data_IF_876817198330
#
_entry.id   IF_876817198330
#
_cell.length_a   1.000
_cell.length_b   1.000
_cell.length_c   1.000
_cell.angle_alpha   90.00
_cell.angle_beta   90.00
_cell.angle_gamma   90.00
#
_symmetry.space_group_name_H-M   'P 1'
#
loop_
_entity.id
_entity.type
_entity.pdbx_description
1 polymer ?
#
# COMPACT_ATOMS: atom_id res chain seq x y z
N UNK A 1 11.13 -11.67 -23.26
CA UNK A 1 10.93 -10.29 -23.26
C UNK A 1 11.74 -9.17 -22.03
N UNK A 2 12.13 -8.13 -21.94
CA UNK A 2 12.42 -7.50 -20.89
C UNK A 2 11.60 -6.30 -20.39
N UNK A 3 11.17 -6.69 -19.20
CA UNK A 3 10.38 -5.61 -18.91
C UNK A 3 11.02 -4.27 -18.31
N UNK A 4 10.69 -3.33 -18.83
CA UNK A 4 11.09 -1.83 -18.46
C UNK A 4 10.57 -1.22 -17.54
N UNK A 5 8.92 -1.27 -17.62
CA UNK A 5 7.61 -0.74 -17.12
C UNK A 5 7.71 -1.59 -15.79
N UNK A 6 8.03 -1.21 -14.65
CA UNK A 6 7.80 -2.09 -13.49
C UNK A 6 7.11 -1.43 -12.43
N UNK A 7 5.52 -2.49 -12.42
CA UNK A 7 4.57 -1.66 -11.53
C UNK A 7 5.23 -1.68 -9.95
N UNK A 8 5.18 -0.71 -9.38
CA UNK A 8 5.12 -1.39 -7.81
C UNK A 8 3.80 -1.02 -6.97
N UNK A 9 2.89 -0.77 -7.27
CA UNK A 9 1.35 -1.29 -7.12
C UNK A 9 0.71 -1.80 -8.94
N UNK A 10 0.66 -3.32 -8.50
CA UNK A 10 -0.30 -4.02 -9.49
C UNK A 10 -1.32 -3.61 -10.61
N UNK A 11 -0.68 -3.13 -11.69
CA UNK A 11 -1.71 -2.84 -12.49
C UNK A 11 -3.61 -3.78 -12.48
N UNK A 12 -3.23 -5.39 -12.34
CA UNK A 12 -4.24 -6.23 -11.64
C UNK A 12 -5.16 -5.85 -10.48
N UNK A 13 -4.72 -4.94 -9.52
CA UNK A 13 -5.21 -4.39 -8.73
C UNK A 13 -5.86 -3.04 -8.85
N UNK A 14 -5.00 -1.94 -9.64
CA UNK A 14 -5.60 -0.62 -9.56
C UNK A 14 -6.55 -0.59 -10.50
N UNK A 15 -6.73 -1.39 -11.26
CA UNK A 15 -8.58 -1.20 -12.58
C UNK A 15 -9.37 -1.35 -11.77
N UNK A 16 -9.90 -1.95 -10.28
CA UNK A 16 -11.21 -2.46 -9.56
C UNK A 16 -11.00 -0.52 -8.79
N UNK A 17 -9.91 0.15 -9.66
CA UNK A 17 -10.16 1.77 -9.15
C UNK A 17 -10.69 2.92 -10.27
N UNK A 18 -10.50 2.05 -11.38
CA UNK A 18 -11.11 2.76 -12.46
C UNK A 18 -12.15 2.21 -12.90
N UNK A 19 -13.01 3.45 -13.54
CA UNK A 19 -14.25 3.86 -14.22
C UNK A 19 -14.41 3.04 -15.30
N UNK A 20 -15.40 2.77 -16.05
CA UNK A 20 -15.64 2.49 -17.28
C UNK A 20 -14.95 2.41 -18.65
N UNK A 21 -14.18 3.81 -18.74
CA UNK A 21 -13.14 4.39 -19.57
C UNK A 21 -12.06 4.08 -19.16
N UNK A 22 -11.63 2.47 -18.15
CA UNK A 22 -10.22 2.51 -17.83
C UNK A 22 -9.49 3.80 -17.26
N UNK A 23 -10.32 4.64 -16.57
CA UNK A 23 -9.65 5.77 -15.61
C UNK A 23 -9.99 5.89 -14.14
N UNK A 24 -9.37 6.66 -13.90
CA UNK A 24 -9.32 7.32 -12.53
C UNK A 24 -9.31 8.71 -11.96
N UNK A 25 -9.34 9.73 -11.13
CA UNK A 25 -8.85 10.87 -10.40
C UNK A 25 -7.65 10.66 -10.06
N UNK A 26 -6.24 11.43 -10.44
CA UNK A 26 -5.06 11.22 -9.31
C UNK A 26 -4.68 12.63 -8.95
N UNK A 27 -4.42 12.84 -8.05
CA UNK A 27 -3.97 13.65 -7.21
C UNK A 27 -1.84 13.50 -7.52
N UNK A 28 -1.60 14.42 -8.42
CA UNK A 28 0.13 14.32 -8.45
C UNK A 28 0.47 15.09 -7.70
N UNK A 29 1.27 14.51 -6.05
CA UNK A 29 2.07 14.98 -5.24
C UNK A 29 3.02 15.84 -5.05
N UNK A 30 3.98 15.62 -6.45
CA UNK A 30 5.21 15.75 -7.13
C UNK A 30 4.60 17.40 -7.97
N UNK A 31 3.79 17.18 -8.91
CA UNK A 31 3.61 18.03 -10.15
C UNK A 31 2.23 19.05 -8.97
N UNK A 32 1.86 18.96 -8.05
CA UNK A 32 0.89 19.37 -7.12
C UNK A 32 -0.31 19.76 -8.83
N UNK A 33 -0.97 18.72 -8.89
CA UNK A 33 -2.17 19.24 -9.72
C UNK A 33 -2.83 17.33 -10.08
N UNK A 34 -4.04 17.81 -10.13
CA UNK A 34 -5.09 16.54 -9.78
C UNK A 34 -5.57 16.35 -11.93
N UNK A 35 -5.64 15.08 -12.27
CA UNK A 35 -5.10 14.39 -13.54
C UNK A 35 -6.34 13.73 -13.63
N UNK A 36 -7.17 13.15 -14.71
CA UNK A 36 -7.46 11.96 -15.09
C UNK A 36 -7.41 11.15 -16.13
N UNK A 37 -6.49 9.78 -15.75
CA UNK A 37 -5.44 9.56 -16.52
C UNK A 37 -6.04 7.62 -15.90
N UNK A 38 -5.14 6.89 -17.27
CA UNK A 38 -5.16 5.73 -17.57
C UNK A 38 -4.59 4.70 -15.78
N UNK A 39 -5.30 3.55 -15.66
CA UNK A 39 -4.99 2.84 -14.91
C UNK A 39 -2.81 2.39 -14.55
N UNK A 40 -2.60 2.17 -15.83
CA UNK A 40 -1.82 1.46 -15.79
C UNK A 40 -0.79 2.64 -16.17
N UNK A 41 -1.17 4.47 -16.66
CA UNK A 41 0.25 5.09 -16.51
C UNK A 41 0.67 5.14 -15.56
N UNK A 42 0.41 5.14 -14.31
CA UNK A 42 1.12 5.38 -13.12
C UNK A 42 1.79 4.40 -12.07
N UNK A 43 2.09 4.36 -10.91
CA UNK A 43 2.60 3.61 -9.92
C UNK A 43 3.53 2.63 -10.51
N UNK A 44 4.86 3.08 -11.61
CA UNK A 44 5.63 2.30 -12.18
C UNK A 44 6.78 3.09 -11.81
N UNK A 45 7.94 2.46 -12.07
CA UNK A 45 9.79 3.18 -12.57
C UNK A 45 10.29 2.15 -13.80
N UNK A 46 10.94 3.05 -14.16
CA UNK A 46 11.51 2.31 -15.15
C UNK A 46 12.72 1.93 -14.48
N UNK A 47 12.48 0.28 -14.74
CA UNK A 47 13.85 -0.59 -13.75
C UNK A 47 13.55 -0.61 -12.29
N UNK A 48 12.48 -0.35 -11.78
CA UNK A 48 12.18 -0.63 -10.23
C UNK A 48 12.88 -1.04 -9.78
N UNK A 49 12.80 -2.51 -10.13
CA UNK A 49 13.14 -3.67 -8.84
C UNK A 49 14.96 -4.08 -9.22
N UNK A 50 15.34 -3.33 -10.61
CA UNK A 50 16.91 -3.84 -10.91
C UNK A 50 18.11 -3.23 -10.23
N UNK A 51 18.58 -3.92 -10.36
CA UNK A 51 20.12 -3.66 -9.42
C UNK A 51 20.89 -2.35 -10.48
N UNK A 52 21.37 -0.98 -9.01
CA UNK A 52 21.60 -0.04 -9.79
C UNK A 52 23.63 -0.19 -9.70
N UNK A 53 24.54 -1.11 -10.24
CA UNK A 53 25.88 -0.75 -10.01
C UNK A 53 26.38 0.47 -10.24
N UNK A 54 26.20 1.56 -10.86
CA UNK A 54 26.46 2.83 -10.73
C UNK A 54 25.37 3.81 -11.21
N UNK A 55 25.38 5.38 -11.56
CA UNK A 55 25.24 6.08 -12.25
C UNK A 55 24.05 5.13 -14.11
N UNK A 56 25.20 5.19 -14.39
CA UNK A 56 24.95 5.00 -15.70
C UNK A 56 24.75 3.58 -16.04
N UNK A 57 25.42 3.27 -14.89
CA UNK A 57 25.10 0.89 -15.00
C UNK A 57 24.21 0.47 -14.15
N UNK A 58 23.16 -0.42 -14.95
CA UNK A 58 22.22 -0.88 -14.61
C UNK A 58 21.86 -2.59 -15.13
N UNK A 59 22.38 -3.26 -14.25
CA UNK A 59 21.92 -4.65 -14.51
C UNK A 59 20.33 -5.25 -14.29
N UNK A 60 19.49 -5.39 -16.21
CA UNK A 60 18.37 -5.28 -16.37
C UNK A 60 18.33 -6.95 -16.06
N UNK A 61 17.76 -7.50 -15.06
CA UNK A 61 17.78 -9.13 -14.91
C UNK A 61 15.80 -9.55 -15.30
N UNK A 62 15.74 -8.63 -14.59
CA UNK A 62 13.95 -8.72 -14.05
C UNK A 62 13.73 -9.81 -13.14
N UNK A 63 14.53 -10.40 -12.61
CA UNK A 63 14.13 -11.24 -11.62
C UNK A 63 13.25 -11.14 -10.46
N UNK A 64 13.33 -9.98 -9.74
CA UNK A 64 12.77 -9.67 -8.56
C UNK A 64 11.23 -9.10 -9.33
N UNK A 65 11.20 -8.90 -10.64
CA UNK A 65 9.93 -8.51 -11.15
C UNK A 65 9.02 -9.59 -11.32
N UNK A 66 9.54 -11.21 -12.09
CA UNK A 66 9.33 -11.87 -11.96
C UNK A 66 9.08 -12.93 -10.54
N UNK A 67 9.72 -12.83 -9.87
CA UNK A 67 9.05 -13.12 -8.45
C UNK A 67 7.96 -12.57 -8.06
N UNK A 68 7.86 -11.27 -8.08
CA UNK A 68 6.27 -10.37 -7.47
C UNK A 68 5.85 -10.78 -7.92
N UNK A 69 5.68 -11.14 -9.78
CA UNK A 69 4.33 -11.09 -10.43
C UNK A 69 3.97 -12.50 -10.37
N UNK A 70 4.53 -13.67 -9.57
CA UNK A 70 3.75 -14.57 -9.01
C UNK A 70 3.06 -14.86 -7.98
N UNK A 71 3.16 -13.72 -7.11
CA UNK A 71 2.27 -13.49 -5.72
C UNK A 71 1.08 -12.23 -6.19
N UNK A 72 1.42 -11.89 -7.53
CA UNK A 72 0.55 -10.76 -7.68
C UNK A 72 -0.57 -11.72 -8.56
N UNK A 73 -0.13 -12.80 -9.41
CA UNK A 73 -1.17 -13.40 -9.54
C UNK A 73 -1.76 -14.51 -8.72
N UNK A 74 -1.83 -14.54 -7.64
CA UNK A 74 -2.60 -15.48 -6.44
C UNK A 74 -3.38 -14.25 -6.12
N UNK A 75 -2.67 -13.22 -5.71
CA UNK A 75 -4.18 -12.00 -4.85
C UNK A 75 -4.89 -11.93 -6.15
N UNK A 76 -4.63 -11.16 -7.57
CA UNK A 76 -5.44 -10.99 -8.68
C UNK A 76 -6.63 -11.91 -8.67
N UNK A 77 -6.10 -13.02 -8.54
CA UNK A 77 -7.54 -14.08 -8.44
C UNK A 77 -8.32 -13.90 -7.48
N UNK A 78 -8.04 -13.76 -5.99
CA UNK A 78 -8.81 -13.36 -4.92
C UNK A 78 -9.57 -12.26 -4.98
N UNK A 79 -8.41 -11.11 -5.35
CA UNK A 79 -9.59 -9.68 -5.28
C UNK A 79 -10.39 -9.83 -6.70
N UNK A 80 -10.18 -10.53 -7.51
CA UNK A 80 -11.25 -10.57 -8.92
C UNK A 80 -12.39 -11.20 -8.66
N UNK A 81 -12.45 -12.62 -7.66
CA UNK A 81 -13.54 -13.34 -7.50
C UNK A 81 -14.25 -12.41 -6.15
N UNK A 82 -13.26 -11.56 -5.54
CA UNK A 82 -14.24 -11.03 -4.78
C UNK A 82 -14.80 -9.78 -4.98
N UNK A 83 -14.59 -9.29 -5.81
CA UNK A 83 -15.01 -7.79 -6.20
C UNK A 83 -16.02 -7.90 -7.94
N UNK A 84 -15.92 -9.00 -7.86
CA UNK A 84 -17.24 -9.45 -8.85
C UNK A 84 -18.06 -10.22 -8.08
N UNK A 85 -18.03 -10.50 -7.16
CA UNK A 85 -18.98 -11.60 -6.65
C UNK A 85 -20.22 -10.55 -6.17
N UNK A 86 -21.24 -10.28 -6.95
CA UNK A 86 -22.56 -9.69 -6.41
C UNK A 86 -22.97 -9.32 -5.21
N UNK A 87 -22.07 -10.64 -4.22
CA UNK A 87 -22.89 -11.02 -3.09
C UNK A 87 -21.82 -11.66 -1.91
N UNK A 88 -21.89 -11.53 -0.90
CA UNK A 88 -20.79 -11.93 0.35
C UNK A 88 -20.32 -13.42 -0.34
N UNK A 89 -19.01 -13.24 -0.61
CA UNK A 89 -17.83 -14.95 -0.72
C UNK A 89 -17.67 -14.87 0.28
N UNK A 90 -17.32 -16.26 0.58
CA UNK A 90 -16.53 -17.05 1.68
C UNK A 90 -15.36 -17.53 1.35
N UNK A 91 -14.32 -16.92 1.85
CA UNK A 91 -12.97 -17.04 1.62
C UNK A 91 -12.38 -18.53 2.47
N UNK A 92 -11.38 -19.35 2.82
CA UNK A 92 -10.71 -20.02 3.19
C UNK A 92 -9.42 -19.59 3.83
N UNK A 93 -8.79 -20.34 4.40
CA UNK A 93 -7.83 -19.60 5.46
C UNK A 93 -6.53 -19.73 4.23
N UNK A 94 -6.48 -20.55 3.29
CA UNK A 94 -5.38 -20.27 2.77
C UNK A 94 -5.14 -18.68 2.22
N UNK A 95 -6.45 -18.09 1.67
CA UNK A 95 -7.02 -17.39 0.93
C UNK A 95 -6.59 -16.20 2.04
N UNK A 96 -6.82 -16.20 2.75
CA UNK A 96 -6.84 -14.86 4.33
C UNK A 96 -5.13 -15.28 4.31
N UNK A 97 -4.74 -16.02 4.65
CA UNK A 97 -3.24 -15.94 4.33
C UNK A 97 -2.04 -15.57 3.37
N UNK A 98 -2.79 -15.64 2.67
CA UNK A 98 -2.35 -15.22 0.80
C UNK A 98 -2.16 -13.35 1.37
N UNK A 99 -3.62 -13.17 1.38
CA UNK A 99 -3.86 -11.66 1.39
C UNK A 99 -3.05 -11.07 2.57
N UNK A 100 -3.25 -11.74 4.18
CA UNK A 100 -2.19 -11.31 4.76
C UNK A 100 -0.74 -11.26 4.11
N UNK A 101 -0.21 -12.35 3.93
CA UNK A 101 1.50 -12.07 2.85
C UNK A 101 1.65 -11.23 2.05
N UNK A 102 0.73 -11.04 1.10
CA UNK A 102 0.49 -10.06 0.09
C UNK A 102 0.11 -8.52 0.17
N UNK A 103 -0.76 -8.26 1.50
CA UNK A 103 -0.41 -6.54 2.16
C UNK A 103 1.55 -6.26 2.60
N UNK A 104 1.95 -7.16 3.57
CA UNK A 104 3.13 -6.89 3.85
C UNK A 104 4.17 -6.91 2.17
N UNK A 105 3.97 -7.43 1.29
CA UNK A 105 4.38 -7.30 0.13
C UNK A 105 4.19 -6.46 -0.78
N UNK A 106 3.55 -5.99 -0.04
CA UNK A 106 2.66 -4.91 -1.55
C UNK A 106 3.54 -3.50 -0.81
N UNK A 107 3.22 -3.64 0.60
CA UNK A 107 4.00 -2.25 1.43
C UNK A 107 6.06 -2.33 1.34
N UNK A 108 6.30 -3.70 0.98
CA UNK A 108 7.69 -3.35 1.20
C UNK A 108 8.08 -3.27 -0.61
N UNK A 109 7.13 -3.02 -1.84
CA UNK A 109 7.53 -3.17 -2.74
C UNK A 109 7.54 -1.82 -3.13
N UNK A 110 6.86 -0.07 -2.69
CA UNK A 110 7.14 0.65 -2.50
C UNK A 110 8.46 1.29 -1.99
N UNK A 111 8.83 2.74 -2.89
CA UNK A 111 10.02 3.53 -2.35
C UNK A 111 10.33 3.50 -1.20
N UNK A 112 9.05 3.56 -0.39
CA UNK A 112 9.14 4.41 1.21
C UNK A 112 9.18 3.07 1.67
N UNK A 113 8.34 1.88 1.48
CA UNK A 113 8.61 0.25 2.07
C UNK A 113 9.91 -0.11 2.18
N UNK A 114 10.73 0.16 1.02
CA UNK A 114 12.08 -0.37 0.87
C UNK A 114 12.99 0.35 1.45
N UNK A 115 13.11 1.91 1.60
CA UNK A 115 13.50 2.77 2.32
C UNK A 115 13.82 1.90 3.78
N UNK A 116 12.19 1.86 4.31
CA UNK A 116 11.76 1.61 5.64
C UNK A 116 12.45 0.36 6.02
N UNK A 117 12.05 -0.38 5.27
CA UNK A 117 12.75 -1.92 5.76
C UNK A 117 14.19 -2.17 6.32
N UNK A 118 14.81 -1.34 4.61
CA UNK A 118 16.63 -1.33 4.86
C UNK A 118 16.91 -0.67 6.30
N UNK A 119 16.73 0.76 6.38
CA UNK A 119 16.58 1.33 7.50
C UNK A 119 16.40 0.95 8.60
N UNK A 120 15.38 -0.10 8.94
CA UNK A 120 15.08 -0.92 10.13
C UNK A 120 16.36 -2.12 10.51
N UNK A 121 16.43 -2.80 9.12
CA UNK A 121 17.64 -3.49 9.39
C UNK A 121 18.89 -2.95 9.55
N UNK A 122 19.80 -2.00 9.14
CA UNK A 122 20.75 -1.20 9.71
C UNK A 122 20.94 -0.52 11.32
N UNK A 123 19.47 0.20 11.66
CA UNK A 123 18.87 0.16 12.73
C UNK A 123 18.99 -0.44 13.58
N UNK A 124 18.93 -2.06 13.67
CA UNK A 124 18.67 -3.21 14.19
C UNK A 124 17.29 -2.73 15.16
N UNK A 125 15.94 -2.57 14.16
CA UNK A 125 15.10 -2.25 14.73
C UNK A 125 14.91 -1.15 16.12
N UNK A 126 15.87 -0.37 16.00
CA UNK A 126 16.13 0.43 17.64
C UNK A 126 15.35 1.62 17.53
N UNK A 127 14.54 2.11 16.24
CA UNK A 127 13.89 3.25 16.23
C UNK A 127 12.60 2.70 15.69
N UNK A 128 11.20 3.11 16.92
CA UNK A 128 10.23 3.12 16.56
C UNK A 128 9.96 4.65 15.68
N UNK A 129 9.25 4.85 14.33
CA UNK A 129 8.60 5.72 13.48
C UNK A 129 7.30 5.79 13.66
N UNK A 130 7.33 7.32 14.55
CA UNK A 130 5.84 8.04 14.29
C UNK A 130 5.14 8.71 13.00
N UNK A 131 5.52 8.92 12.61
CA UNK A 131 5.29 9.51 10.91
C UNK A 131 5.52 8.70 9.44
N UNK A 132 4.85 8.85 8.44
CA UNK A 132 5.30 8.18 7.41
C UNK A 132 6.58 8.71 6.79
N UNK A 133 7.25 7.98 5.85
CA UNK A 133 8.53 8.59 4.87
C UNK A 133 8.03 9.49 4.06
N UNK A 134 8.90 10.32 3.77
CA UNK A 134 8.64 11.87 3.27
C UNK A 134 9.61 11.18 2.08
N UNK A 135 8.99 12.11 1.12
CA UNK A 135 9.14 12.00 -0.33
C UNK A 135 11.10 12.39 -0.30
N UNK A 136 11.72 13.45 0.32
CA UNK A 136 12.90 13.99 0.95
C UNK A 136 13.64 12.86 1.26
N UNK A 137 13.16 11.97 2.21
CA UNK A 137 13.80 11.14 3.08
C UNK A 137 13.82 9.98 2.33
N UNK A 138 12.94 9.69 1.14
CA UNK A 138 13.43 8.41 -0.38
C UNK A 138 14.42 8.91 -1.06
N UNK A 139 14.76 10.27 -1.47
CA UNK A 139 15.27 11.01 -2.20
C UNK A 139 17.08 10.99 -1.79
N UNK A 140 17.16 10.87 -0.30
CA UNK A 140 18.45 11.21 0.48
C UNK A 140 18.99 9.07 0.73
N UNK A 141 17.66 8.34 0.61
CA UNK A 141 17.93 6.95 1.00
C UNK A 141 17.69 5.96 -0.53
N UNK A 142 18.14 6.58 -1.93
CA UNK A 142 18.23 5.78 -2.86
C UNK A 142 19.09 4.60 -3.05
N UNK A 143 20.07 4.18 -1.97
CA UNK A 143 20.76 3.67 -1.89
C UNK A 143 20.39 1.78 -1.18
N UNK A 144 19.57 2.58 -0.30
CA UNK A 144 18.95 1.43 0.59
C UNK A 144 17.69 0.70 -0.43
N UNK A 145 16.89 1.44 -1.42
CA UNK A 145 16.18 1.17 -2.46
C UNK A 145 17.17 -0.17 -3.27
N UNK A 146 18.49 -0.07 -3.67
CA UNK A 146 19.40 -0.49 -4.04
C UNK A 146 19.56 -1.58 -3.53
N UNK A 147 20.23 -1.55 -1.82
CA UNK A 147 20.29 -2.78 -1.29
C UNK A 147 18.99 -3.47 -1.30
N UNK A 148 17.74 -3.55 -1.10
CA UNK A 148 16.80 -4.13 -1.03
C UNK A 148 16.60 -4.74 -2.30
N UNK A 149 16.78 -4.43 -3.80
CA UNK A 149 16.87 -4.71 -4.72
C UNK A 149 17.30 -6.19 -5.08
N UNK A 150 18.68 -5.72 -4.72
CA UNK A 150 19.60 -6.87 -4.97
C UNK A 150 19.83 -8.01 -4.02
N UNK A 151 19.31 -7.85 -2.43
CA UNK A 151 19.28 -8.80 -1.68
C UNK A 151 17.36 -9.47 -2.17
N UNK A 152 16.94 -8.89 -2.31
CA UNK A 152 15.37 -9.90 -2.77
C UNK A 152 15.65 -10.54 -3.44
N UNK A 153 16.43 -9.92 -4.81
CA UNK A 153 16.21 -10.90 -5.41
C UNK A 153 17.01 -12.03 -5.89
N UNK A 154 18.37 -12.25 -4.85
CA UNK A 154 19.10 -13.56 -4.78
C UNK A 154 18.43 -14.27 -4.25
N UNK A 155 18.59 -15.96 -4.39
CA UNK A 155 18.03 -16.81 -4.18
C UNK A 155 16.91 -17.08 -3.92
N UNK A 156 16.76 -17.31 -2.63
CA UNK A 156 15.16 -17.03 -2.53
C UNK A 156 14.88 -16.53 -0.94
N UNK A 157 15.97 -15.31 -1.02
CA UNK A 157 15.48 -14.53 -0.38
C UNK A 157 14.01 -13.59 -0.19
N UNK A 158 13.82 -13.40 -0.75
CA UNK A 158 12.38 -12.87 -0.93
C UNK A 158 10.99 -13.79 -0.61
N UNK A 159 11.48 -15.24 -0.96
CA UNK A 159 10.26 -16.17 -0.40
C UNK A 159 10.29 -16.61 0.96
N UNK A 160 11.57 -16.55 1.14
CA UNK A 160 11.72 -16.46 2.79
C UNK A 160 11.62 -15.82 3.87
N UNK A 161 11.51 -14.49 3.26
CA UNK A 161 11.50 -13.67 4.02
C UNK A 161 10.07 -12.98 4.32
N UNK A 162 9.26 -13.61 3.25
CA UNK A 162 7.45 -13.47 3.14
C UNK A 162 7.01 -14.89 4.13
N UNK A 163 7.99 -15.67 4.22
CA UNK A 163 7.57 -17.17 4.70
C UNK A 163 7.75 -16.75 6.52
N UNK A 164 7.89 -15.73 6.99
CA UNK A 164 8.50 -15.35 8.24
C UNK A 164 6.20 -14.57 8.39
N UNK A 165 6.19 -13.72 7.70
CA UNK A 165 4.53 -13.40 7.45
C UNK A 165 3.34 -14.26 8.02
N UNK A 166 3.55 -14.94 8.72
CA UNK A 166 2.34 -15.72 9.45
C UNK A 166 1.36 -14.94 9.91
N UNK A 167 -0.25 -15.03 9.31
CA UNK A 167 -1.01 -14.23 10.33
C UNK A 167 -1.33 -14.89 11.84
N UNK A 168 -0.66 -13.20 12.65
CA UNK A 168 -1.38 -13.75 14.08
C UNK A 168 -2.74 -14.01 14.59
N UNK A 169 -2.49 -14.65 15.71
CA UNK A 169 -4.19 -15.59 16.38
C UNK A 169 -4.71 -14.42 16.57
N UNK A 170 -3.55 -13.31 16.85
CA UNK A 170 -4.75 -11.97 17.35
C UNK A 170 -5.45 -10.96 16.06
N UNK A 171 -4.72 -11.49 15.20
CA UNK A 171 -5.44 -10.30 13.72
C UNK A 171 -6.83 -11.20 13.10
N UNK A 172 -7.87 -10.30 13.43
CA UNK A 172 -9.12 -11.15 12.59
C UNK A 172 -8.82 -9.74 11.25
N UNK A 173 -9.62 -10.71 10.03
CA UNK A 173 -9.56 -10.48 9.13
C UNK A 173 -11.42 -10.08 8.48
N UNK A 174 -11.16 -8.90 7.82
CA UNK A 174 -12.52 -8.63 7.49
C UNK A 174 -12.39 -8.13 5.49
N UNK A 175 -13.47 -8.19 5.02
CA UNK A 175 -13.62 -7.20 3.99
C UNK A 175 -14.59 -6.55 4.49
N UNK A 176 -14.21 -5.25 4.39
CA UNK A 176 -14.92 -3.75 4.84
C UNK A 176 -15.40 -3.35 3.34
N UNK A 177 -17.07 -3.16 3.69
CA UNK A 177 -17.80 -2.59 2.49
C UNK A 177 -18.19 -1.16 3.06
N UNK A 178 -17.85 -0.27 1.91
CA UNK A 178 -17.72 1.34 1.83
C UNK A 178 -18.20 1.98 0.83
N UNK A 179 -17.86 3.50 0.67
CA UNK A 179 -18.32 4.22 -0.70
C UNK A 179 -17.23 5.06 -0.82
N UNK A 180 -16.88 4.64 -1.28
CA UNK A 180 -15.33 6.10 -2.03
C UNK A 180 -14.32 5.96 -1.14
N UNK A 181 -13.73 4.49 -0.94
CA UNK A 181 -12.47 4.36 -0.31
C UNK A 181 -11.57 5.00 -1.24
N UNK A 182 -10.25 5.55 -0.84
CA UNK A 182 -9.55 6.46 -1.73
C UNK A 182 -8.17 4.91 -1.49
N UNK A 183 -7.38 5.23 -2.74
CA UNK A 183 -5.74 4.25 -2.73
C UNK A 183 -4.94 5.07 -3.51
N UNK A 184 -3.40 5.02 -2.73
CA UNK A 184 -2.33 5.71 -3.04
C UNK A 184 -1.22 4.98 -3.77
N UNK A 185 -0.30 5.51 -3.96
CA UNK A 185 1.68 4.86 -4.64
C UNK A 185 1.63 3.83 -3.19
N UNK A 186 1.30 3.90 -2.05
CA UNK A 186 1.42 3.11 -1.16
C UNK A 186 -0.09 2.46 -0.73
N UNK A 187 -0.34 1.69 -1.08
CA UNK A 187 -1.93 1.49 -1.12
C UNK A 187 -2.25 0.36 0.57
N UNK A 188 -1.27 0.44 1.06
CA UNK A 188 -1.12 -0.19 2.63
C UNK A 188 -1.11 0.30 3.47
N UNK A 189 -2.23 0.52 4.89
CA UNK A 189 -2.25 1.40 5.43
C UNK A 189 -2.26 0.78 7.08
N UNK A 190 -1.29 1.00 7.94
CA UNK A 190 -0.95 0.61 9.25
C UNK A 190 -1.23 1.67 10.20
N UNK A 191 -2.36 0.56 11.18
CA UNK A 191 -2.38 2.47 12.23
C UNK A 191 -1.88 1.66 13.55
N UNK A 192 -1.41 2.77 14.43
CA UNK A 192 -1.03 2.57 15.85
C UNK A 192 -1.93 2.34 17.08
N UNK A 193 -1.81 1.31 17.72
CA UNK A 193 -2.27 0.62 18.85
C UNK A 193 -2.36 1.41 20.26
N UNK A 194 -2.37 0.79 21.42
CA UNK A 194 -2.43 1.11 22.38
C UNK A 194 -0.63 1.35 22.98
N UNK A 195 -0.37 1.93 23.75
CA UNK A 195 1.00 2.50 24.20
C UNK A 195 2.36 1.24 23.50
N UNK A 196 0.92 -0.22 24.10
CA UNK A 196 2.32 -1.13 23.87
C UNK A 196 1.72 -1.91 23.25
N UNK A 197 1.48 -1.83 21.65
CA UNK A 197 1.29 -2.43 20.83
C UNK A 197 1.20 -1.06 19.73
N UNK A 198 3.06 -0.56 19.53
CA UNK A 198 3.08 0.73 18.82
C UNK A 198 2.92 0.77 16.90
N UNK A 199 2.64 -0.40 16.92
CA UNK A 199 1.79 -0.76 15.62
C UNK A 199 1.12 -1.63 14.29
N UNK A 200 0.75 -1.56 13.89
CA UNK A 200 0.20 -2.99 12.74
C UNK A 200 -1.54 -3.17 14.21
N UNK A 201 -1.71 -2.53 14.78
CA UNK A 201 -2.80 -2.84 15.70
C UNK A 201 -4.57 -2.64 14.53
N UNK A 202 -4.24 -1.99 13.41
CA UNK A 202 -5.07 -2.37 12.64
C UNK A 202 -4.44 -2.00 10.74
N UNK A 203 -4.31 -3.11 9.74
CA UNK A 203 -3.77 -2.95 8.66
C UNK A 203 -4.95 -3.40 7.99
N UNK A 204 -4.71 -2.23 6.16
CA UNK A 204 -5.83 -2.04 5.68
C UNK A 204 -5.39 -1.85 4.61
N UNK A 205 -6.05 -2.12 3.20
CA UNK A 205 -5.76 -2.17 1.85
C UNK A 205 -6.83 -2.29 0.90
N UNK A 206 -7.50 -0.73 0.89
CA UNK A 206 -8.18 -1.00 -0.03
C UNK A 206 -8.34 -1.00 -1.46
N UNK A 207 -9.26 -2.23 -2.05
CA UNK A 207 -8.89 -3.07 -2.96
C UNK A 207 -10.04 -2.66 -4.48
N UNK A 208 -10.86 -1.50 -4.19
CA UNK A 208 -11.97 -0.85 -4.50
C UNK A 208 -12.29 -0.14 -4.06
N UNK A 209 -13.15 0.77 -4.64
CA UNK A 209 -14.03 2.08 -4.15
C UNK A 209 -15.03 1.63 -3.03
N UNK A 210 -15.02 0.66 -3.43
CA UNK A 210 -16.49 -0.03 -2.41
C UNK A 210 -15.72 -0.77 -1.00
N UNK A 211 -14.65 -1.96 -1.39
CA UNK A 211 -13.80 -2.88 -0.76
C UNK A 211 -12.99 -2.65 -0.12
N UNK A 212 -12.44 -3.26 1.09
CA UNK A 212 -10.52 -2.95 1.66
C UNK A 212 -11.03 -4.05 2.49
N UNK A 213 -9.56 -4.60 2.34
CA UNK A 213 -8.83 -5.71 3.01
C UNK A 213 -8.87 -5.09 4.38
N UNK A 214 -9.16 -5.54 5.87
CA UNK A 214 -8.86 -5.49 7.34
C UNK A 214 -8.48 -6.24 7.80
N UNK A 215 -7.15 -5.69 8.40
CA UNK A 215 -6.73 -7.19 9.50
C UNK A 215 -6.93 -6.05 11.00
N UNK A 216 -8.17 -6.60 11.78
CA UNK A 216 -7.81 -5.81 13.22
C UNK A 216 -7.36 -7.06 14.41
N UNK A 217 -6.41 -6.27 15.32
CA UNK A 217 -6.10 -6.80 16.33
C UNK A 217 -7.89 -7.14 17.29
N UNK A 218 -8.10 -8.10 18.20
CA UNK A 218 -9.05 -8.99 18.77
C UNK A 218 -9.39 -7.81 19.59
N UNK A 219 -8.04 -6.73 20.18
CA UNK A 219 -8.45 -5.43 21.36
C UNK A 219 -9.26 -4.44 20.95
N UNK A 220 -9.55 -4.55 19.27
CA UNK A 220 -10.64 -4.16 18.92
C UNK A 220 -11.78 -4.47 19.22
N UNK A 221 -12.80 -4.04 19.28
CA UNK A 221 -14.21 -4.02 19.30
C UNK A 221 -14.49 -5.07 17.48
N UNK A 222 -14.06 -6.01 17.54
CA UNK A 222 -14.07 -6.41 16.29
C UNK A 222 -15.47 -7.36 15.56
N UNK A 223 -16.27 -7.54 14.42
CA UNK A 223 -17.20 -7.85 14.29
C UNK A 223 -16.38 -9.52 13.99
N UNK A 224 -17.74 -10.76 14.55
CA UNK A 224 -17.49 -11.79 14.02
C UNK A 224 -17.83 -12.30 12.50
N UNK A 225 -17.74 -11.06 11.84
CA UNK A 225 -18.19 -11.33 10.58
C UNK A 225 -17.11 -10.97 9.25
N UNK A 226 -17.07 -12.18 8.64
CA UNK A 226 -16.11 -11.43 7.50
C UNK A 226 -16.43 -10.35 6.74
N UNK A 227 -17.92 -10.19 6.28
CA UNK A 227 -17.79 -8.80 6.04
C UNK A 227 -18.50 -8.01 6.45
N UNK A 228 -18.09 -6.58 6.66
CA UNK A 228 -18.48 -5.61 7.79
C UNK A 228 -18.56 -3.98 7.30
N UNK A 229 -20.09 -3.58 7.18
CA UNK A 229 -20.26 -2.35 6.50
C UNK A 229 -19.41 -1.00 7.42
N UNK A 230 -18.62 -0.50 6.93
CA UNK A 230 -17.99 0.33 7.33
C UNK A 230 -19.09 1.87 7.84
N UNK A 231 -18.52 2.32 8.95
CA UNK A 231 -19.27 3.86 8.98
C UNK A 231 -18.35 4.96 8.30
N UNK A 232 -19.04 5.98 8.08
CA UNK A 232 -19.07 7.24 7.37
C UNK A 232 -17.56 7.53 8.02
N UNK A 233 -18.01 7.52 9.14
CA UNK A 233 -16.39 7.95 10.28
C UNK A 233 -14.96 7.14 9.92
N UNK A 234 -15.41 6.18 9.61
CA UNK A 234 -14.49 5.77 9.42
C UNK A 234 -13.28 5.37 8.14
N UNK A 235 -14.41 5.32 7.17
CA UNK A 235 -14.00 5.51 5.90
C UNK A 235 -13.77 7.41 5.55
N UNK A 236 -13.84 7.85 6.63
CA UNK A 236 -13.34 9.36 6.54
C UNK A 236 -12.10 9.40 7.15
N UNK A 237 -11.88 8.55 8.38
CA UNK A 237 -10.38 8.13 8.92
C UNK A 237 -9.58 7.72 8.03
N UNK A 238 -10.00 6.04 7.03
CA UNK A 238 -9.17 5.36 6.13
C UNK A 238 -8.71 6.04 5.11
N UNK A 239 -9.61 7.07 4.34
CA UNK A 239 -9.04 7.48 3.28
C UNK A 239 -7.79 9.16 3.61
N UNK A 240 -8.24 10.01 5.00
CA UNK A 240 -7.43 10.31 5.83
C UNK A 240 -5.77 9.85 5.58
N UNK A 241 -5.50 8.31 6.47
CA UNK A 241 -4.64 7.94 6.22
C UNK A 241 -3.77 7.65 5.04
N UNK A 242 -4.92 7.08 4.33
CA UNK A 242 -4.48 6.85 2.94
C UNK A 242 -3.78 7.94 1.92
N UNK A 243 -4.18 9.27 2.47
CA UNK A 243 -3.49 10.56 1.96
C UNK A 243 -2.11 10.75 2.45
N UNK A 244 -2.04 10.74 4.07
CA UNK A 244 -1.29 10.81 5.12
C UNK A 244 0.14 9.75 4.67
N UNK A 245 -0.22 8.56 3.87
CA UNK A 245 0.59 7.67 3.82
C UNK A 245 1.32 7.73 2.33
N UNK A 246 0.80 8.66 1.55
CA UNK A 246 1.16 9.17 -0.42
C UNK A 246 2.25 9.69 -0.62
N UNK A 247 3.03 8.76 -1.46
CA UNK A 247 4.60 10.28 -1.82
C UNK A 247 3.99 10.66 -2.73
N UNK A 248 3.80 9.87 -4.06
CA UNK A 248 3.63 10.31 -5.44
C UNK A 248 2.19 10.43 -5.94
N UNK A 249 1.15 9.66 -5.74
CA UNK A 249 -0.51 10.16 -6.15
C UNK A 249 -1.54 9.33 -5.10
N UNK A 250 -2.32 9.92 -4.58
CA UNK A 250 -3.94 10.31 -4.07
C UNK A 250 -4.94 9.38 -5.19
N UNK A 251 -5.08 8.47 -5.04
CA UNK A 251 -6.42 7.83 -6.15
C UNK A 251 -7.48 7.61 -5.79
N UNK A 252 -8.57 8.05 -6.63
CA UNK A 252 -10.27 8.13 -6.46
C UNK A 252 -11.12 7.65 -8.03
N UNK A 253 -11.89 6.80 -7.42
CA UNK A 253 -12.57 6.57 -8.51
C UNK A 253 -13.75 7.60 -9.05
N UNK A 254 -13.86 9.02 -8.24
CA UNK A 254 -14.72 10.03 -8.20
C UNK A 254 -13.81 11.47 -8.12
N UNK A 255 -13.96 12.19 -8.63
CA UNK A 255 -12.93 13.76 -8.26
C UNK A 255 -13.27 13.82 -6.99
N UNK A 256 -12.05 14.17 -6.67
CA UNK A 256 -11.82 14.62 -5.08
C UNK A 256 -12.81 15.27 -4.52
N UNK A 257 -13.49 15.57 -3.67
CA UNK A 257 -14.46 16.37 -3.14
C UNK A 257 -13.85 17.61 -2.08
N UNK A 258 -14.21 18.74 -1.61
CA UNK A 258 -13.67 20.22 -1.38
C UNK A 258 -13.25 19.20 0.11
N UNK A 259 -13.68 18.31 0.65
CA UNK A 259 -12.85 17.76 2.37
C UNK A 259 -11.63 17.03 1.89
N UNK A 260 -11.69 16.43 0.77
CA UNK A 260 -10.30 15.75 0.41
C UNK A 260 -9.03 16.38 -0.05
N UNK A 261 -9.77 17.44 -0.95
CA UNK A 261 -9.02 18.56 -1.57
C UNK A 261 -8.41 19.18 -0.94
N UNK A 262 -8.81 19.95 0.17
CA UNK A 262 -8.77 20.71 1.75
C UNK A 262 -7.52 19.59 2.55
N UNK A 263 -7.77 18.24 2.65
CA UNK A 263 -6.73 17.38 3.29
C UNK A 263 -5.90 16.85 2.94
N UNK A 264 -5.82 16.71 1.05
CA UNK A 264 -4.75 16.78 0.52
C UNK A 264 -4.05 18.28 0.26
N UNK A 265 -4.13 19.14 0.14
CA UNK A 265 -3.68 20.64 0.24
C UNK A 265 -3.02 20.61 1.39
N UNK A 266 -3.03 20.47 3.16
CA UNK A 266 -2.75 20.68 4.43
C UNK A 266 -1.98 19.26 4.62
N UNK A 267 -1.90 18.26 3.59
CA UNK A 267 -0.69 17.35 3.84
C UNK A 267 0.27 17.68 2.92
N UNK A 268 0.13 18.11 1.84
CA UNK A 268 1.16 18.14 1.28
C UNK A 268 1.91 19.79 0.70
N UNK A 269 1.00 21.42 1.68
CA UNK A 269 1.36 22.00 1.32
C UNK A 269 1.31 23.26 2.95
N UNK A 270 0.89 22.39 3.63
CA UNK A 270 1.57 23.08 4.95
C UNK A 270 2.17 22.61 5.84
N UNK A 271 3.40 23.24 6.01
CA UNK A 271 4.45 22.74 7.08
C UNK A 271 3.97 22.06 8.22
N UNK A 272 3.08 22.57 8.96
CA UNK A 272 2.45 22.02 10.32
C UNK A 272 1.29 20.89 10.15
N UNK A 273 1.29 20.16 8.61
CA UNK A 273 0.14 19.14 8.82
C UNK A 273 0.23 17.97 9.98
N UNK A 274 1.77 17.81 10.31
CA UNK A 274 1.57 16.60 11.07
C UNK A 274 0.80 17.12 12.53
N UNK A 275 0.63 18.28 13.05
CA UNK A 275 0.39 18.81 14.31
C UNK A 275 -1.34 19.32 13.94
N UNK A 276 -1.90 19.15 12.39
CA UNK A 276 -2.91 19.34 12.00
C UNK A 276 -3.97 18.25 11.93
N UNK A 277 -2.90 16.83 11.91
CA UNK A 277 -3.55 15.35 11.50
C UNK A 277 -4.42 14.64 12.45
N UNK A 278 -5.23 14.38 12.77
CA UNK A 278 -6.00 13.36 13.75
C UNK A 278 -5.78 12.20 14.00
N UNK A 279 -4.31 12.13 13.60
CA UNK A 279 -3.63 10.93 13.09
C UNK A 279 -2.25 10.99 13.92
N UNK A 280 -1.85 11.77 14.20
CA UNK A 280 -0.66 11.67 14.87
C UNK A 280 -0.69 12.85 16.58
N UNK A 281 -2.34 13.06 16.75
CA UNK A 281 -2.95 13.56 18.15
C UNK A 281 -2.80 12.61 19.15
N UNK A 282 -1.69 12.33 20.09
CA UNK A 282 -1.61 11.77 21.63
C UNK A 282 -3.59 12.36 21.91
#
# INVERSE_FOLDING_TARGET
MVTKKQHYYPRSLLKHFADSTSKFYVYNCVANLEQYVHYESICYKKYTYEEKISDDRIIVDNILENKLSRFEGEISEIVEHIVSSRKPCILNQNEIETIWKYMFLQEIRTDSGRVRLVSNFINHFSESREFPIELAEIKNNLENINIFNKVMKKDKNLESFLSFFKKPKQMNFHISIGNGFLTSDNPVVSTFGPPNIPNGFQILMPISPYLCFEFQNNEMNCSDKLWVKMTNEKLRYINEATINTANYYVISNKPFNITQQMYIYNRFKNINWLYNSRHFKN
#
